data_IF_213987243264
#
_entry.id   IF_213987243264
#
_cell.length_a   1.000
_cell.length_b   1.000
_cell.length_c   1.000
_cell.angle_alpha   90.00
_cell.angle_beta   90.00
_cell.angle_gamma   90.00
#
_symmetry.space_group_name_H-M   'P 1'
#
loop_
_entity.id
_entity.type
_entity.pdbx_description
1 polymer ?
#
# COMPACT_ATOMS: atom_id res chain seq x y z
N UNK A 1 57.95 -14.10 -9.81
CA UNK A 1 57.59 -13.44 -11.05
C UNK A 1 56.46 -13.69 -12.00
N UNK A 2 56.03 -15.03 -12.25
CA UNK A 2 55.42 -15.71 -12.87
C UNK A 2 53.78 -15.87 -12.77
N UNK A 3 53.16 -14.98 -11.37
CA UNK A 3 52.15 -14.80 -11.31
C UNK A 3 51.21 -13.81 -11.61
N UNK A 4 51.54 -12.79 -12.14
CA UNK A 4 51.26 -11.84 -12.38
C UNK A 4 50.59 -11.73 -13.88
N UNK A 5 51.53 -12.19 -15.07
CA UNK A 5 51.34 -13.12 -16.49
C UNK A 5 49.38 -13.61 -16.69
N UNK A 6 49.18 -13.70 -15.39
CA UNK A 6 48.04 -15.23 -15.71
C UNK A 6 47.10 -14.21 -14.68
N UNK A 7 47.17 -12.85 -14.46
CA UNK A 7 46.14 -11.62 -13.54
C UNK A 7 45.32 -11.00 -14.66
N UNK A 8 43.80 -10.69 -14.99
CA UNK A 8 43.67 -10.07 -16.01
C UNK A 8 44.41 -8.21 -15.67
N UNK A 9 45.09 -7.64 -16.56
CA UNK A 9 45.49 -6.43 -16.95
C UNK A 9 44.51 -5.63 -15.94
N UNK A 10 44.90 -4.09 -15.49
CA UNK A 10 43.72 -3.27 -15.02
C UNK A 10 43.07 -2.63 -16.40
N UNK A 11 43.36 -2.25 -17.67
CA UNK A 11 43.31 -2.08 -18.50
C UNK A 11 42.25 -2.81 -19.06
N UNK A 12 42.48 -4.17 -19.24
CA UNK A 12 41.45 -5.36 -19.77
C UNK A 12 40.09 -5.08 -18.43
N UNK A 13 40.31 -4.98 -17.61
CA UNK A 13 39.48 -4.87 -16.34
C UNK A 13 38.42 -3.54 -16.58
N UNK A 14 39.24 -2.38 -16.78
CA UNK A 14 38.62 -0.57 -17.27
C UNK A 14 37.64 -1.04 -18.81
N UNK A 15 38.44 -1.74 -19.45
CA UNK A 15 37.69 -1.82 -21.23
C UNK A 15 36.35 -2.74 -20.99
N UNK A 16 36.82 -3.80 -20.41
CA UNK A 16 35.19 -4.94 -20.20
C UNK A 16 34.58 -3.97 -19.41
N UNK A 17 34.33 -3.07 -18.33
CA UNK A 17 33.81 -2.47 -17.93
C UNK A 17 33.29 -1.10 -19.04
N UNK A 18 33.64 -0.21 -19.18
CA UNK A 18 33.40 0.75 -20.33
C UNK A 18 32.57 0.17 -21.56
N UNK A 19 33.09 -1.15 -21.96
CA UNK A 19 31.94 -1.47 -22.80
C UNK A 19 30.36 -2.26 -22.30
N UNK A 20 30.65 -2.58 -21.22
CA UNK A 20 29.28 -3.27 -20.31
C UNK A 20 28.02 -2.11 -20.16
N UNK A 21 28.87 -1.36 -19.11
CA UNK A 21 28.29 0.03 -18.30
C UNK A 21 27.95 1.06 -19.14
N UNK A 22 28.76 1.65 -20.05
CA UNK A 22 29.52 2.71 -21.28
C UNK A 22 28.69 2.46 -22.37
N UNK A 23 28.32 1.62 -23.49
CA UNK A 23 28.32 1.01 -24.43
C UNK A 23 27.31 0.14 -24.69
N UNK A 24 26.87 -0.74 -23.44
CA UNK A 24 25.46 -1.98 -22.90
C UNK A 24 25.66 -2.87 -23.83
N UNK A 25 26.93 -2.89 -24.46
CA UNK A 25 27.38 -4.58 -24.56
C UNK A 25 26.91 -5.61 -24.18
N UNK A 26 26.69 -6.61 -24.63
CA UNK A 26 26.23 -8.10 -23.90
C UNK A 26 27.82 -8.70 -23.36
N UNK A 27 27.71 -9.45 -22.95
CA UNK A 27 28.89 -10.19 -22.32
C UNK A 27 29.33 -11.18 -23.22
N UNK A 28 28.60 -11.69 -24.24
CA UNK A 28 29.43 -12.13 -25.31
C UNK A 28 29.78 -11.45 -26.35
N UNK A 29 29.41 -10.09 -26.79
CA UNK A 29 29.69 -9.59 -27.75
C UNK A 29 31.14 -8.69 -26.83
N UNK A 30 31.20 -8.33 -25.68
CA UNK A 30 32.14 -8.44 -25.30
C UNK A 30 33.48 -9.43 -25.21
N UNK A 31 32.68 -10.43 -24.72
CA UNK A 31 33.95 -11.61 -24.97
C UNK A 31 34.75 -11.37 -26.61
N UNK A 32 33.59 -11.76 -27.11
CA UNK A 32 34.53 -11.69 -28.62
C UNK A 32 35.27 -10.81 -29.36
N UNK A 33 34.62 -9.35 -28.58
CA UNK A 33 35.99 -8.47 -29.06
C UNK A 33 36.89 -8.34 -28.10
N UNK A 34 37.03 -8.93 -27.03
CA UNK A 34 38.06 -9.14 -25.72
C UNK A 34 39.05 -10.28 -26.17
N UNK A 35 38.35 -11.26 -27.02
CA UNK A 35 38.91 -12.77 -26.99
C UNK A 35 38.90 -13.42 -25.46
N UNK A 36 37.96 -13.19 -24.87
CA UNK A 36 37.54 -14.08 -23.43
C UNK A 36 36.27 -14.89 -23.76
N UNK A 37 36.43 -15.90 -23.18
CA UNK A 37 34.96 -16.34 -22.21
C UNK A 37 34.50 -15.70 -21.94
N UNK A 38 32.80 -15.52 -21.94
CA UNK A 38 31.22 -15.09 -21.52
C UNK A 38 31.85 -14.75 -19.84
N UNK A 39 32.16 -16.22 -19.36
CA UNK A 39 32.52 -16.58 -18.00
C UNK A 39 33.69 -15.54 -17.39
N UNK A 40 34.88 -15.47 -18.10
CA UNK A 40 35.86 -14.28 -18.53
C UNK A 40 35.23 -12.74 -18.18
N UNK A 41 34.45 -12.47 -19.07
CA UNK A 41 33.74 -10.97 -19.25
C UNK A 41 33.58 -10.65 -17.80
N UNK A 42 32.79 -11.77 -17.05
CA UNK A 42 31.46 -11.57 -16.30
C UNK A 42 32.79 -11.18 -14.57
N UNK A 43 33.85 -12.05 -14.52
CA UNK A 43 35.03 -11.82 -13.60
C UNK A 43 35.42 -10.42 -13.87
N UNK A 44 35.59 -9.88 -14.99
CA UNK A 44 36.65 -8.84 -15.21
C UNK A 44 35.61 -7.53 -14.70
N UNK A 45 34.49 -7.52 -15.03
CA UNK A 45 33.06 -6.99 -14.73
C UNK A 45 32.99 -7.19 -13.11
N UNK A 46 32.48 -7.91 -12.37
CA UNK A 46 32.73 -8.26 -10.91
C UNK A 46 34.25 -7.65 -10.22
N UNK A 47 35.33 -7.62 -10.61
CA UNK A 47 36.34 -6.97 -10.59
C UNK A 47 36.80 -5.15 -10.26
N UNK A 48 36.07 -5.05 -11.56
CA UNK A 48 36.15 -3.78 -12.02
C UNK A 48 35.08 -3.10 -10.38
N UNK A 49 33.72 -3.43 -10.24
CA UNK A 49 32.94 -3.18 -8.93
C UNK A 49 33.73 -3.17 -7.95
N UNK A 50 34.57 -4.74 -7.14
CA UNK A 50 35.41 -4.83 -6.23
C UNK A 50 36.36 -3.50 -6.07
N UNK A 51 36.94 -3.23 -7.45
CA UNK A 51 38.15 -2.45 -7.31
C UNK A 51 37.73 -1.21 -7.39
N UNK A 52 36.32 -0.65 -7.34
CA UNK A 52 35.50 0.34 -7.54
C UNK A 52 36.08 1.06 -8.54
N UNK A 53 36.69 0.91 -9.82
CA UNK A 53 36.47 0.88 -11.12
C UNK A 53 35.23 1.59 -11.43
N UNK A 54 34.50 0.71 -11.35
CA UNK A 54 33.04 1.48 -11.60
C UNK A 54 31.91 1.32 -10.22
N UNK A 55 31.74 2.84 -10.10
CA UNK A 55 30.64 3.29 -8.76
C UNK A 55 29.74 3.69 -9.58
N UNK A 56 28.68 3.77 -9.15
CA UNK A 56 26.94 3.31 -9.01
C UNK A 56 26.50 3.98 -7.97
N UNK A 57 25.54 5.49 -8.60
CA UNK A 57 24.96 6.27 -7.90
C UNK A 57 23.77 5.97 -8.41
N UNK A 58 23.07 6.02 -7.31
CA UNK A 58 21.30 6.30 -7.28
C UNK A 58 20.99 7.60 -6.87
N UNK A 59 20.19 8.21 -7.83
CA UNK A 59 20.02 9.58 -7.72
C UNK A 59 19.02 9.62 -6.70
N UNK A 60 19.35 10.67 -5.49
CA UNK A 60 18.38 11.48 -4.61
C UNK A 60 16.54 11.75 -5.39
N UNK A 61 15.34 11.51 -4.72
CA UNK A 61 14.96 10.97 -3.60
C UNK A 61 14.93 9.41 -3.45
N UNK A 62 15.24 8.77 -5.06
CA UNK A 62 15.08 7.63 -4.96
C UNK A 62 16.54 6.58 -4.21
N UNK A 63 17.23 7.00 -3.97
CA UNK A 63 18.21 6.24 -2.87
C UNK A 63 17.27 6.75 -1.01
N UNK A 64 17.22 7.65 -0.80
CA UNK A 64 17.04 7.80 0.59
C UNK A 64 15.26 6.53 0.36
N UNK A 65 14.30 7.22 -0.28
CA UNK A 65 13.17 6.68 -0.50
C UNK A 65 13.22 4.70 -0.17
N UNK A 66 14.55 4.08 -0.64
CA UNK A 66 14.53 2.97 -0.81
C UNK A 66 15.25 2.64 -0.04
N UNK A 67 16.22 3.28 1.33
CA UNK A 67 16.61 3.15 2.50
C UNK A 67 15.57 3.29 3.93
N UNK A 68 14.96 4.26 3.42
CA UNK A 68 13.47 4.30 4.61
C UNK A 68 12.66 3.73 4.28
N UNK A 69 12.43 3.13 2.98
CA UNK A 69 11.16 1.65 2.81
C UNK A 69 11.71 0.47 3.84
N UNK A 70 13.03 -0.12 3.17
CA UNK A 70 13.96 -0.80 4.38
C UNK A 70 14.08 -0.71 5.84
N UNK A 71 14.29 -0.02 6.39
CA UNK A 71 14.13 0.49 7.85
C UNK A 71 12.64 0.53 8.08
N UNK A 72 11.37 0.63 7.44
CA UNK A 72 10.01 0.77 8.10
C UNK A 72 9.74 -0.92 7.80
N UNK A 73 10.04 -1.64 6.79
CA UNK A 73 9.98 -3.08 6.28
C UNK A 73 10.38 -3.70 7.60
N UNK A 74 11.79 -3.70 8.07
CA UNK A 74 12.49 -4.10 9.22
C UNK A 74 11.92 -4.07 10.85
N UNK A 75 11.57 -2.46 10.86
CA UNK A 75 10.45 -2.10 12.34
C UNK A 75 9.68 -2.77 12.08
N UNK A 76 8.80 -2.72 11.46
CA UNK A 76 7.44 -2.92 11.17
C UNK A 76 6.67 -4.83 10.68
N UNK A 77 7.75 -5.18 10.37
CA UNK A 77 7.96 -6.52 10.10
C UNK A 77 7.03 -6.92 8.31
N UNK A 78 6.99 -6.24 7.50
CA UNK A 78 6.52 -5.79 6.59
C UNK A 78 7.02 -6.67 5.66
N UNK A 79 6.35 -6.94 4.23
CA UNK A 79 6.50 -7.86 3.40
C UNK A 79 7.46 -6.71 2.49
N UNK A 80 6.42 -5.88 2.07
CA UNK A 80 6.88 -4.33 1.15
C UNK A 80 6.92 -3.04 1.54
N UNK A 81 7.82 -2.57 0.97
CA UNK A 81 7.29 -0.67 1.96
C UNK A 81 7.33 0.27 0.65
N UNK A 82 6.79 0.64 0.14
CA UNK A 82 6.90 1.37 -1.28
C UNK A 82 6.86 2.90 -0.63
N UNK A 83 7.78 4.23 -1.00
CA UNK A 83 7.95 5.01 -0.39
C UNK A 83 7.48 5.67 -1.70
N UNK A 84 6.49 6.84 -2.41
CA UNK A 84 6.69 7.10 -3.57
C UNK A 84 7.06 8.50 -3.52
N UNK A 85 8.21 8.68 -4.32
CA UNK A 85 8.48 10.30 -4.90
C UNK A 85 7.20 11.03 -5.14
N UNK A 86 7.30 12.29 -4.59
CA UNK A 86 6.44 12.86 -4.76
C UNK A 86 7.12 14.36 -6.39
N UNK A 87 6.37 14.13 -7.45
CA UNK A 87 6.61 14.86 -8.57
C UNK A 87 6.93 16.32 -8.04
N UNK A 88 7.86 17.05 -8.55
CA UNK A 88 8.74 18.10 -8.14
C UNK A 88 7.93 19.42 -9.17
N UNK A 89 7.48 18.99 -10.48
CA UNK A 89 6.88 19.59 -11.08
C UNK A 89 5.22 19.74 -11.43
N UNK A 90 4.28 20.50 -10.77
CA UNK A 90 3.14 20.81 -10.81
C UNK A 90 2.63 20.39 -9.59
N UNK A 91 2.59 20.55 -8.61
CA UNK A 91 2.32 20.30 -7.14
C UNK A 91 0.55 20.77 -6.94
N UNK A 92 -0.33 19.75 -6.98
CA UNK A 92 -1.26 20.23 -6.71
C UNK A 92 -1.57 19.65 -5.08
N UNK A 93 -2.75 20.22 -4.32
CA UNK A 93 -3.06 19.86 -2.97
C UNK A 93 -3.08 18.38 -2.94
N UNK A 94 -3.38 17.34 -3.89
CA UNK A 94 -3.35 16.05 -3.85
C UNK A 94 -1.91 15.32 -4.27
N UNK A 95 -1.04 15.97 -4.83
CA UNK A 95 0.36 15.17 -5.91
C UNK A 95 0.48 14.19 -4.72
N UNK A 96 0.69 14.06 -3.28
CA UNK A 96 1.13 13.13 -2.58
C UNK A 96 0.31 11.88 -2.48
N UNK A 97 -0.96 12.29 -2.23
CA UNK A 97 -2.12 11.02 -2.53
C UNK A 97 -2.56 10.32 -3.61
N UNK A 98 -2.57 11.24 -5.18
CA UNK A 98 -1.83 10.62 -6.83
C UNK A 98 -0.68 9.93 -6.52
N UNK A 99 0.90 10.38 -5.83
CA UNK A 99 1.89 9.71 -6.03
C UNK A 99 1.55 8.43 -5.46
N UNK A 100 1.03 8.25 -4.30
CA UNK A 100 1.02 7.02 -3.14
C UNK A 100 0.07 6.18 -4.28
N UNK A 101 -1.02 6.98 -4.61
CA UNK A 101 -2.22 6.17 -5.66
C UNK A 101 -1.43 5.34 -6.40
N UNK A 102 -1.28 6.30 -6.83
CA UNK A 102 -0.19 5.38 -8.58
C UNK A 102 0.79 4.18 -8.22
N UNK A 103 1.65 4.63 -7.39
CA UNK A 103 2.40 3.42 -6.54
C UNK A 103 1.43 2.44 -6.19
N UNK A 104 0.18 2.13 -5.31
CA UNK A 104 -0.47 1.45 -4.98
C UNK A 104 -1.19 0.54 -6.03
N UNK A 105 -1.83 1.41 -7.08
CA UNK A 105 -2.55 0.74 -8.35
C UNK A 105 -1.36 0.08 -9.67
N UNK A 106 0.05 0.57 -9.67
CA UNK A 106 0.88 -0.63 -10.03
C UNK A 106 1.24 -1.63 -8.75
N UNK A 107 1.56 -1.64 -7.93
CA UNK A 107 1.51 -2.60 -7.00
C UNK A 107 -0.04 -4.18 -6.97
N UNK A 108 -0.66 -3.48 -6.96
CA UNK A 108 -2.11 -4.44 -7.38
C UNK A 108 -1.75 -4.75 -8.29
N UNK A 109 -2.28 -3.80 -9.49
CA UNK A 109 -1.82 -5.16 -10.82
C UNK A 109 -0.68 -5.94 -10.99
N UNK A 110 0.27 -5.83 -10.59
CA UNK A 110 1.09 -6.85 -10.53
C UNK A 110 1.08 -8.17 -10.05
N UNK A 111 0.25 -7.82 -8.70
CA UNK A 111 -0.51 -9.22 -7.55
C UNK A 111 -1.23 -9.59 -7.93
N UNK A 112 -2.13 -9.12 -8.38
CA UNK A 112 -3.65 -9.78 -8.66
C UNK A 112 -3.89 -10.40 -9.71
N UNK A 113 -5.22 -11.84 -9.21
CA UNK A 113 -4.86 -12.80 -10.45
C UNK A 113 -6.42 -12.95 -10.07
N UNK A 114 -6.80 -13.86 -11.18
CA UNK A 114 -8.37 -14.46 -11.03
C UNK A 114 -8.77 -15.29 -10.01
N UNK A 115 -7.39 -15.57 -9.38
CA UNK A 115 -7.90 -16.37 -7.92
C UNK A 115 -8.03 -15.68 -6.75
N UNK A 116 -7.87 -14.14 -6.86
CA UNK A 116 -8.33 -13.38 -5.61
C UNK A 116 -9.43 -12.78 -5.47
N UNK A 117 -9.93 -12.65 -3.99
CA UNK A 117 -10.67 -11.89 -3.43
C UNK A 117 -10.41 -10.76 -3.21
N UNK A 118 -10.23 -9.57 -3.66
CA UNK A 118 -10.26 -8.28 -3.43
C UNK A 118 -10.89 -7.45 -2.18
N UNK A 119 -10.15 -7.26 -1.33
CA UNK A 119 -11.59 -6.82 -0.25
C UNK A 119 -11.34 -4.71 -0.34
N UNK A 120 -12.03 -4.01 -0.64
CA UNK A 120 -11.80 -2.78 -0.92
C UNK A 120 -12.23 -1.88 0.08
N UNK A 121 -11.99 -0.95 0.47
CA UNK A 121 -12.41 0.30 1.43
C UNK A 121 -12.40 1.47 0.58
N UNK A 122 -13.21 2.74 1.60
CA UNK A 122 -13.76 3.77 1.06
C UNK A 122 -12.04 4.68 0.98
N UNK A 123 -12.32 5.93 0.56
CA UNK A 123 -11.40 7.37 0.80
C UNK A 123 -10.50 7.68 -0.34
N UNK A 124 -9.99 8.63 -0.28
CA UNK A 124 -9.79 9.70 -1.30
C UNK A 124 -8.78 8.98 -1.99
N UNK A 125 -7.81 8.47 -1.44
CA UNK A 125 -6.84 7.95 -1.61
C UNK A 125 -6.73 6.27 -2.80
N UNK A 126 -8.08 5.13 -2.41
CA UNK A 126 -8.65 4.60 -2.84
C UNK A 126 -8.99 4.54 -3.89
N UNK A 127 -9.79 6.24 -4.09
CA UNK A 127 -10.81 7.33 -5.49
C UNK A 127 -9.51 6.71 -6.73
N UNK A 128 -8.01 7.64 -5.92
CA UNK A 128 -7.06 7.79 -7.44
C UNK A 128 -7.04 6.63 -7.70
N UNK A 129 -6.29 5.48 -6.42
CA UNK A 129 -6.08 3.81 -6.93
C UNK A 129 -6.66 3.25 -7.77
N UNK A 130 -7.57 3.55 -7.46
CA UNK A 130 -8.93 2.60 -8.62
C UNK A 130 -8.84 3.74 -9.95
N UNK A 131 -8.88 5.02 -10.19
CA UNK A 131 -8.42 5.42 -11.25
C UNK A 131 -7.61 5.17 -12.00
N UNK A 132 -6.40 4.71 -11.77
CA UNK A 132 -5.06 4.59 -12.13
C UNK A 132 -5.20 3.11 -12.60
N UNK A 133 -6.23 2.27 -12.38
CA UNK A 133 -6.12 0.88 -12.78
C UNK A 133 -6.22 0.91 -14.09
N UNK A 134 -5.50 -0.26 -14.71
CA UNK A 134 -5.67 0.19 -16.29
C UNK A 134 -6.59 -1.29 -17.09
N UNK A 135 -7.41 -0.77 -17.62
CA UNK A 135 -8.28 -2.10 -18.24
C UNK A 135 -8.14 -2.40 -19.58
N UNK A 136 -7.00 -2.70 -19.47
CA UNK A 136 -6.31 -3.35 -20.33
C UNK A 136 -6.13 -4.98 -20.07
N UNK A 137 -5.90 -4.70 -18.60
CA UNK A 137 -5.17 -5.40 -17.60
C UNK A 137 -6.44 -6.64 -17.01
N UNK A 138 -7.45 -7.19 -17.46
CA UNK A 138 -8.43 -8.50 -16.87
C UNK A 138 -8.21 -9.41 -16.12
N UNK A 139 -8.30 -9.48 -15.21
CA UNK A 139 -8.16 -10.33 -14.18
C UNK A 139 -8.90 -11.35 -13.78
N UNK A 140 -10.31 -10.70 -13.70
CA UNK A 140 -11.40 -12.00 -13.37
C UNK A 140 -11.30 -11.98 -12.14
N UNK A 141 -10.61 -11.66 -11.35
CA UNK A 141 -10.93 -11.30 -9.72
C UNK A 141 -12.51 -11.40 -9.39
N UNK A 142 -12.45 -11.23 -8.07
CA UNK A 142 -13.63 -11.08 -7.27
C UNK A 142 -13.30 -10.12 -6.44
N UNK A 143 -14.22 -8.94 -6.29
CA UNK A 143 -14.17 -7.79 -5.36
C UNK A 143 -15.29 -7.91 -4.60
N UNK A 144 -14.77 -7.28 -3.03
CA UNK A 144 -15.89 -7.13 -2.38
C UNK A 144 -15.76 -6.11 -1.32
N UNK A 145 -17.00 -5.31 -1.13
CA UNK A 145 -16.99 -4.35 -0.23
C UNK A 145 -16.41 -4.47 1.33
N UNK A 146 -15.52 -4.08 2.27
CA UNK A 146 -15.08 -4.17 3.64
C UNK A 146 -15.88 -4.03 4.06
N UNK A 147 -16.84 -2.63 3.85
CA UNK A 147 -18.03 -1.92 4.93
C UNK A 147 -18.88 -1.57 4.49
N UNK A 148 -20.00 -1.29 5.39
CA UNK A 148 -21.55 -0.76 4.28
C UNK A 148 -21.19 0.75 3.87
N UNK A 149 -21.84 1.57 3.29
CA UNK A 149 -21.93 2.76 2.49
C UNK A 149 -21.65 3.93 3.32
N UNK A 150 -20.80 4.54 3.05
CA UNK A 150 -20.96 6.30 3.74
C UNK A 150 -21.19 7.11 2.19
N UNK A 151 -22.23 6.81 1.48
CA UNK A 151 -22.49 7.59 0.34
C UNK A 151 -22.96 9.09 0.67
N UNK A 152 -23.43 9.32 1.80
CA UNK A 152 -23.68 10.65 2.00
C UNK A 152 -22.93 11.35 2.28
N UNK A 153 -21.59 11.27 3.16
CA UNK A 153 -19.76 11.89 3.33
C UNK A 153 -19.20 12.04 1.41
N UNK A 154 -19.18 11.73 0.41
CA UNK A 154 -19.13 11.98 -0.67
C UNK A 154 -19.43 10.50 -1.95
N UNK A 155 -20.13 10.53 -2.74
CA UNK A 155 -20.39 9.17 -3.71
C UNK A 155 -19.55 8.81 -4.06
N UNK A 156 -18.35 9.91 -5.11
CA UNK A 156 -17.73 9.57 -5.61
C UNK A 156 -16.15 8.60 -4.47
N UNK A 157 -16.62 9.00 -3.60
CA UNK A 157 -15.28 8.23 -2.47
C UNK A 157 -16.12 6.79 -1.92
N UNK A 158 -17.34 6.35 -2.08
CA UNK A 158 -18.06 5.76 -1.40
C UNK A 158 -17.61 4.46 -2.12
N UNK A 159 -17.43 3.12 -1.12
CA UNK A 159 -16.87 1.90 -1.28
C UNK A 159 -17.59 0.95 -2.28
N UNK A 160 -18.85 1.46 -2.67
CA UNK A 160 -19.65 0.95 -3.22
C UNK A 160 -19.15 1.16 -5.05
N UNK A 161 -19.19 2.75 -4.81
CA UNK A 161 -18.72 2.96 -6.22
C UNK A 161 -17.40 2.92 -6.35
N UNK A 162 -16.11 2.46 -5.50
CA UNK A 162 -15.16 2.08 -5.51
C UNK A 162 -15.21 0.37 -5.98
N UNK A 163 -15.47 -0.27 -5.16
CA UNK A 163 -15.81 -1.43 -5.51
C UNK A 163 -16.73 -2.01 -7.03
N UNK A 164 -17.33 -1.16 -7.55
CA UNK A 164 -17.60 -0.94 -8.83
C UNK A 164 -16.77 -0.65 -9.79
N UNK A 165 -15.82 0.44 -9.95
CA UNK A 165 -14.96 0.62 -11.04
C UNK A 165 -14.14 0.06 -10.82
N UNK A 166 -13.65 -0.74 -9.82
CA UNK A 166 -12.42 -1.76 -9.82
C UNK A 166 -12.59 -3.00 -10.96
N UNK A 167 -14.07 -3.49 -10.17
CA UNK A 167 -14.66 -4.21 -10.91
C UNK A 167 -14.65 -4.08 -12.63
N UNK A 168 -15.16 -3.35 -12.94
CA UNK A 168 -15.20 -2.62 -14.25
C UNK A 168 -13.97 -2.79 -14.89
N UNK A 169 -12.71 -1.71 -14.40
CA UNK A 169 -11.48 -1.64 -14.52
C UNK A 169 -10.64 -2.98 -15.53
N UNK A 170 -10.54 -4.32 -13.46
CA UNK A 170 -9.94 -5.27 -13.75
C UNK A 170 -10.59 -6.39 -14.45
N UNK A 171 -11.81 -6.00 -14.83
CA UNK A 171 -13.02 -7.43 -15.01
C UNK A 171 -13.09 -7.86 -13.76
N UNK A 172 -14.37 -9.01 -13.45
CA UNK A 172 -14.66 -9.84 -12.47
C UNK A 172 -15.96 -9.70 -11.62
N UNK A 173 -16.05 -10.58 -11.26
CA UNK A 173 -17.69 -10.36 -9.92
C UNK A 173 -17.34 -9.14 -9.13
N UNK A 174 -18.34 -8.59 -8.46
CA UNK A 174 -18.58 -7.46 -7.38
C UNK A 174 -19.80 -7.85 -6.50
N UNK A 175 -19.39 -8.17 -4.93
CA UNK A 175 -20.26 -8.26 -3.85
C UNK A 175 -20.35 -7.08 -3.29
N UNK A 176 -21.46 -6.21 -3.09
CA UNK A 176 -21.78 -5.33 -2.25
C UNK A 176 -22.82 -5.12 -0.90
N UNK A 177 -22.17 -4.35 0.19
CA UNK A 177 -22.77 -4.24 1.25
C UNK A 177 -23.84 -3.07 0.67
N UNK A 178 -25.31 -3.40 0.88
CA UNK A 178 -26.06 -2.16 0.25
C UNK A 178 -26.55 -1.25 1.53
N UNK A 179 -25.88 -1.07 2.44
CA UNK A 179 -26.63 -0.69 3.88
C UNK A 179 -25.36 1.03 4.02
N UNK A 180 -25.92 1.12 4.83
CA UNK A 180 -24.90 2.09 5.43
C UNK A 180 -24.14 1.43 6.43
N UNK A 181 -22.68 1.88 6.82
CA UNK A 181 -21.86 1.14 7.29
C UNK A 181 -21.69 1.49 8.77
N UNK A 182 -22.21 2.44 8.84
CA UNK A 182 -22.53 3.17 10.47
C UNK A 182 -23.87 3.45 10.90
N UNK A 183 -24.61 2.61 11.81
CA UNK A 183 -26.14 2.61 11.77
C UNK A 183 -25.95 3.05 13.21
N UNK A 184 -27.59 3.35 13.39
CA UNK A 184 -28.15 3.94 14.49
C UNK A 184 -27.86 3.36 15.62
N UNK A 185 -28.42 1.95 15.65
CA UNK A 185 -28.24 0.73 16.68
C UNK A 185 -28.11 -0.68 16.28
N UNK A 186 -27.38 -1.27 17.35
CA UNK A 186 -26.94 -2.69 16.82
C UNK A 186 -27.84 -3.48 16.70
N UNK A 187 -28.94 -3.29 16.99
CA UNK A 187 -30.32 -3.83 16.73
C UNK A 187 -30.18 -4.13 14.86
N UNK A 188 -29.88 -3.27 14.72
CA UNK A 188 -30.42 -2.87 12.88
C UNK A 188 -28.91 -3.34 13.05
N UNK A 189 -28.00 -3.48 12.67
CA UNK A 189 -27.12 -4.56 12.62
C UNK A 189 -26.82 -6.10 12.84
N UNK A 190 -27.71 -6.31 13.60
CA UNK A 190 -27.84 -7.84 13.75
C UNK A 190 -28.73 -8.02 12.57
N UNK A 191 -30.08 -7.00 11.97
CA UNK A 191 -31.05 -7.57 11.82
C UNK A 191 -30.91 -7.65 10.04
N UNK A 192 -30.09 -6.65 9.91
CA UNK A 192 -28.91 -6.40 8.19
C UNK A 192 -28.28 -7.99 8.29
N UNK A 193 -27.44 -8.39 9.08
CA UNK A 193 -26.57 -9.59 9.27
C UNK A 193 -27.39 -10.71 9.09
N UNK A 194 -28.54 -11.41 9.42
CA UNK A 194 -29.42 -11.92 8.85
C UNK A 194 -29.90 -12.19 7.62
N UNK A 195 -30.20 -10.98 6.74
CA UNK A 195 -30.34 -10.71 5.54
C UNK A 195 -29.58 -11.86 4.68
N UNK A 196 -30.23 -12.23 3.86
CA UNK A 196 -29.37 -13.67 2.84
C UNK A 196 -27.98 -12.89 2.09
N UNK A 197 -28.34 -11.51 1.61
CA UNK A 197 -27.09 -10.97 0.45
C UNK A 197 -26.27 -10.24 1.84
N UNK A 198 -26.23 -9.92 2.59
CA UNK A 198 -25.54 -9.19 3.73
C UNK A 198 -24.69 -10.75 4.36
N UNK A 199 -25.30 -11.63 4.34
CA UNK A 199 -24.98 -12.69 5.33
C UNK A 199 -23.52 -13.70 3.94
N UNK A 200 -24.67 -13.73 2.91
CA UNK A 200 -23.39 -14.47 2.12
C UNK A 200 -22.14 -13.11 1.56
N UNK A 201 -22.26 -12.22 1.65
CA UNK A 201 -21.15 -11.24 1.59
C UNK A 201 -20.07 -11.13 3.03
N UNK A 202 -20.68 -11.78 4.29
CA UNK A 202 -19.97 -11.98 5.42
C UNK A 202 -19.17 -12.84 5.51
N UNK A 203 -19.83 -13.92 3.98
CA UNK A 203 -19.15 -15.37 4.61
C UNK A 203 -17.94 -15.17 3.55
N UNK A 204 -18.01 -14.42 2.77
CA UNK A 204 -16.73 -14.30 1.73
C UNK A 204 -15.50 -13.19 2.52
N UNK A 205 -15.77 -12.49 3.73
CA UNK A 205 -14.89 -11.62 4.54
C UNK A 205 -14.01 -12.92 4.85
N UNK A 206 -14.06 -14.47 4.94
CA UNK A 206 -13.06 -15.37 5.41
C UNK A 206 -12.29 -15.97 4.08
N UNK A 207 -12.51 -15.90 2.84
CA UNK A 207 -12.34 -15.74 2.00
C UNK A 207 -11.30 -14.72 1.31
N UNK A 208 -11.25 -13.91 1.46
CA UNK A 208 -10.25 -12.60 1.48
C UNK A 208 -9.17 -13.04 1.08
N UNK A 209 -8.33 -12.80 0.18
CA UNK A 209 -6.89 -12.72 -0.18
C UNK A 209 -6.41 -11.62 -0.55
N UNK A 210 -6.38 -10.31 -1.07
CA UNK A 210 -5.79 -9.09 -0.82
C UNK A 210 -7.33 -8.17 -0.27
N UNK A 211 -6.25 -6.80 0.78
CA UNK A 211 -7.56 -6.63 1.32
C UNK A 211 -6.81 -5.24 0.79
N UNK A 212 -7.38 -3.87 0.30
CA UNK A 212 -6.88 -2.46 -0.03
C UNK A 212 -8.17 -1.32 0.59
N UNK A 213 -6.96 -0.58 1.40
CA UNK A 213 -7.31 -0.26 2.37
C UNK A 213 -6.36 1.52 2.57
N UNK A 214 -7.03 2.68 3.35
CA UNK A 214 -6.30 3.56 3.62
C UNK A 214 -6.50 3.51 5.05
N UNK A 215 -6.25 4.92 6.05
CA UNK A 215 -6.53 5.15 7.05
C UNK A 215 -7.27 6.23 7.28
N UNK A 216 -7.99 6.43 8.40
CA UNK A 216 -8.29 8.32 9.41
C UNK A 216 -7.55 8.18 10.11
N UNK A 217 -7.41 9.75 10.95
CA UNK A 217 -6.55 10.19 11.86
C UNK A 217 -7.47 10.11 12.28
N UNK A 218 -7.34 10.23 13.69
CA UNK A 218 -8.62 10.82 14.71
C UNK A 218 -7.21 11.40 15.70
N UNK A 219 -6.34 11.16 15.85
CA UNK A 219 -5.28 11.62 16.70
C UNK A 219 -4.26 12.11 16.37
N UNK A 220 -3.08 13.49 16.25
CA UNK A 220 -4.16 14.24 17.65
C UNK A 220 -4.94 15.18 17.66
N UNK A 221 -5.34 15.05 15.70
CA UNK A 221 -6.87 16.10 15.68
C UNK A 221 -7.59 15.59 14.40
N UNK A 222 -8.74 14.91 14.57
CA UNK A 222 -9.32 14.30 13.95
C UNK A 222 -9.56 15.26 12.16
N UNK A 223 -8.86 14.09 11.51
CA UNK A 223 -8.86 14.94 9.57
C UNK A 223 -9.88 13.78 9.15
N UNK A 224 -10.21 12.89 9.87
CA UNK A 224 -11.18 11.96 8.52
C UNK A 224 -12.25 12.75 8.33
N UNK A 225 -12.79 12.41 6.80
CA UNK A 225 -14.01 13.21 6.82
C UNK A 225 -15.67 12.60 7.36
N UNK A 226 -14.81 11.26 8.09
CA UNK A 226 -16.42 10.56 9.26
C UNK A 226 -16.67 11.60 9.72
N UNK A 227 -16.20 12.19 10.58
CA UNK A 227 -15.92 13.24 11.29
C UNK A 227 -16.19 15.03 11.00
N UNK A 228 -15.22 15.45 9.40
CA UNK A 228 -15.25 16.61 9.23
C UNK A 228 -16.39 16.77 8.23
N UNK A 229 -17.06 15.97 7.49
CA UNK A 229 -18.36 15.82 6.53
C UNK A 229 -19.52 15.39 7.21
N UNK A 230 -19.29 15.48 8.86
CA UNK A 230 -20.66 15.29 10.19
C UNK A 230 -21.31 13.88 9.40
N UNK A 231 -20.63 12.73 9.29
CA UNK A 231 -21.42 11.46 8.55
C UNK A 231 -21.31 10.85 10.04
N UNK A 232 -20.43 11.25 11.29
CA UNK A 232 -20.45 10.77 12.46
C UNK A 232 -21.64 12.20 13.51
N UNK A 233 -21.98 11.38 14.48
CA UNK A 233 -22.85 12.27 15.26
C UNK A 233 -21.93 12.88 16.61
N UNK A 234 -22.20 14.41 16.92
CA UNK A 234 -20.83 14.77 17.78
C UNK A 234 -20.95 14.15 19.14
N UNK A 235 -22.23 13.23 19.44
CA UNK A 235 -22.04 12.34 20.46
C UNK A 235 -20.82 11.20 20.15
N UNK A 236 -20.94 10.76 18.88
CA UNK A 236 -20.56 9.29 18.79
C UNK A 236 -18.73 9.82 18.65
N UNK A 237 -18.46 10.91 17.96
CA UNK A 237 -17.16 11.94 17.83
C UNK A 237 -16.73 11.98 19.31
N UNK A 238 -17.17 12.08 20.66
CA UNK A 238 -17.09 12.44 21.99
C UNK A 238 -16.82 11.20 22.95
N UNK A 239 -17.69 9.82 22.39
CA UNK A 239 -17.32 8.67 22.61
C UNK A 239 -15.60 8.17 22.38
N UNK A 240 -15.61 8.54 20.93
CA UNK A 240 -14.31 8.22 20.57
C UNK A 240 -12.66 9.07 21.13
N UNK A 241 -13.09 10.13 21.16
CA UNK A 241 -12.01 11.22 21.67
C UNK A 241 -11.85 10.30 23.44
N UNK A 242 -13.23 9.78 23.92
CA UNK A 242 -12.79 9.40 25.39
C UNK A 242 -12.43 8.37 25.20
N UNK A 243 -12.11 7.47 24.42
CA UNK A 243 -11.73 5.89 24.23
C UNK A 243 -10.07 6.24 23.70
N UNK A 244 -9.81 7.22 23.35
CA UNK A 244 -8.45 7.61 23.08
C UNK A 244 -8.39 7.41 21.72
N UNK A 245 -8.90 7.26 20.71
CA UNK A 245 -8.99 6.40 19.53
C UNK A 245 -7.86 7.05 18.34
N UNK A 246 -7.17 6.56 17.91
CA UNK A 246 -6.13 7.00 17.07
C UNK A 246 -6.39 7.18 15.50
N UNK A 247 -7.33 6.19 15.20
CA UNK A 247 -7.43 6.44 13.62
C UNK A 247 -8.68 5.37 13.59
N UNK A 248 -9.07 5.34 11.93
CA UNK A 248 -9.87 4.46 11.89
C UNK A 248 -9.53 3.53 10.52
N UNK A 249 -9.97 2.34 10.48
CA UNK A 249 -9.78 1.73 9.52
C UNK A 249 -11.23 0.88 8.58
N UNK A 250 -11.50 1.06 7.26
CA UNK A 250 -13.30 -0.02 7.42
C UNK A 250 -13.99 0.42 8.38
N UNK A 251 -13.68 1.97 8.58
CA UNK A 251 -15.19 2.40 10.24
C UNK A 251 -14.81 1.71 11.26
N UNK A 252 -13.63 0.47 11.65
CA UNK A 252 -13.17 -0.04 13.05
C UNK A 252 -12.43 1.04 13.57
N UNK A 253 -12.13 1.27 14.60
CA UNK A 253 -11.62 2.41 15.35
C UNK A 253 -10.93 1.74 16.38
N UNK A 254 -9.56 2.29 16.59
CA UNK A 254 -8.49 1.20 17.14
C UNK A 254 -7.70 2.61 17.79
N UNK A 255 -7.13 2.29 18.74
CA UNK A 255 -6.14 3.16 19.66
C UNK A 255 -4.74 2.66 19.30
N UNK A 256 -3.67 3.55 20.39
CA UNK A 256 -2.51 3.71 20.01
C UNK A 256 -1.62 2.24 19.29
N UNK A 257 -2.16 1.09 20.37
CA UNK A 257 -1.77 -0.09 19.96
C UNK A 257 -2.16 -0.92 18.95
N UNK A 258 -2.92 -0.56 17.85
CA UNK A 258 -3.69 -0.81 16.99
C UNK A 258 -5.14 -1.95 17.35
N UNK A 259 -5.25 -1.85 18.82
CA UNK A 259 -6.42 -2.50 19.41
C UNK A 259 -7.80 -1.92 18.84
N UNK A 260 -8.43 -2.61 18.53
CA UNK A 260 -10.20 -1.97 18.42
C UNK A 260 -10.98 -1.37 19.49
N UNK A 261 -10.91 -0.30 19.53
CA UNK A 261 -11.43 0.59 20.88
C UNK A 261 -13.03 -0.70 21.15
N UNK A 262 -13.27 -0.62 22.65
CA UNK A 262 -14.40 -0.70 23.18
C UNK A 262 -15.52 0.41 23.32
N UNK A 263 -15.63 0.70 22.28
CA UNK A 263 -17.06 1.65 22.23
C UNK A 263 -18.41 0.87 21.67
N UNK A 264 -19.29 1.63 21.96
CA UNK A 264 -20.52 1.01 21.42
C UNK A 264 -20.57 1.62 19.62
N UNK A 265 -19.97 1.86 18.93
CA UNK A 265 -19.94 2.12 17.69
C UNK A 265 -19.55 0.65 17.36
N UNK A 266 -17.93 -0.23 17.54
CA UNK A 266 -17.89 -1.17 17.27
C UNK A 266 -19.05 -1.85 16.56
N UNK A 267 -19.80 -2.26 17.56
CA UNK A 267 -21.49 -2.83 17.31
C UNK A 267 -22.63 -2.58 16.80
N UNK A 268 -22.56 -1.26 16.09
CA UNK A 268 -23.11 -0.39 15.51
C UNK A 268 -22.48 -0.49 13.89
N UNK A 269 -21.11 -0.98 13.87
CA UNK A 269 -20.73 -0.85 12.28
C UNK A 269 -20.84 -2.73 11.45
N UNK A 270 -21.17 -1.84 10.12
CA UNK A 270 -21.67 -2.92 9.68
C UNK A 270 -19.81 -2.94 8.65
N UNK A 271 -19.27 -3.90 9.15
CA UNK A 271 -17.78 -3.90 8.68
C UNK A 271 -17.39 -5.30 8.78
N UNK A 272 -16.12 -5.58 7.43
CA UNK A 272 -15.29 -6.77 8.36
C UNK A 272 -15.05 -6.62 9.93
N UNK A 273 -15.07 -7.84 10.95
CA UNK A 273 -14.75 -7.25 12.43
C UNK A 273 -12.87 -7.26 12.52
N UNK A 274 -12.47 -6.50 12.87
CA UNK A 274 -10.98 -5.76 12.64
C UNK A 274 -10.06 -7.44 13.11
N UNK A 275 -10.38 -8.58 13.77
CA UNK A 275 -9.62 -9.40 13.63
C UNK A 275 -9.29 -10.27 12.73
N UNK A 276 -10.71 -10.50 11.87
CA UNK A 276 -11.03 -11.01 10.31
C UNK A 276 -10.19 -10.47 9.67
N UNK A 277 -9.99 -9.41 9.09
CA UNK A 277 -9.09 -8.47 8.58
C UNK A 277 -7.67 -8.35 8.91
N UNK A 278 -7.49 -8.65 10.08
CA UNK A 278 -6.16 -8.75 10.42
C UNK A 278 -5.11 -10.21 9.93
N UNK A 279 -6.32 -10.95 9.55
CA UNK A 279 -6.03 -12.59 9.36
C UNK A 279 -5.44 -12.58 7.62
N UNK A 280 -6.10 -11.51 7.13
CA UNK A 280 -6.29 -11.62 5.53
C UNK A 280 -4.27 -11.64 4.82
N UNK A 281 -4.09 -12.59 3.78
CA UNK A 281 -2.77 -13.24 3.54
C UNK A 281 -2.97 -11.73 3.21
N UNK A 282 -2.81 -11.05 2.59
CA UNK A 282 -2.12 -9.61 1.62
C UNK A 282 -2.71 -8.67 2.08
N UNK A 283 -2.28 -7.30 3.38
CA UNK A 283 -3.23 -6.38 3.70
C UNK A 283 -2.55 -5.25 2.92
N UNK A 284 -3.17 -4.57 1.74
CA UNK A 284 -2.03 -3.30 1.08
C UNK A 284 -2.55 -2.25 2.15
N UNK A 285 -1.93 -1.67 2.83
CA UNK A 285 -2.50 -0.05 3.24
C UNK A 285 -1.74 1.31 2.60
N UNK A 286 -2.54 1.97 1.60
CA UNK A 286 -2.10 2.91 1.17
C UNK A 286 -2.08 4.27 2.21
N UNK A 287 -1.48 5.24 2.29
CA UNK A 287 -1.48 6.25 3.17
C UNK A 287 -0.86 7.55 2.64
N UNK A 288 -1.57 8.97 2.88
CA UNK A 288 -0.44 9.73 2.78
C UNK A 288 -0.97 11.18 3.59
N UNK A 289 0.13 11.88 3.48
CA UNK A 289 -0.09 13.15 4.73
C UNK A 289 0.32 12.60 5.83
N UNK A 290 1.48 14.02 6.20
CA UNK A 290 2.03 13.73 7.58
C UNK A 290 1.41 13.38 8.72
N UNK A 291 0.10 14.37 8.66
CA UNK A 291 -1.10 14.44 9.74
C UNK A 291 -1.56 12.86 10.04
N UNK A 292 -1.24 11.81 9.59
CA UNK A 292 -1.87 10.95 9.62
C UNK A 292 -0.65 9.88 10.51
N UNK A 293 0.86 10.00 10.46
CA UNK A 293 2.12 9.29 10.89
C UNK A 293 1.85 8.60 12.26
N UNK A 294 0.38 9.44 13.46
CA UNK A 294 -0.14 9.20 14.37
C UNK A 294 -0.94 6.92 14.31
N UNK A 295 -1.69 7.55 13.53
CA UNK A 295 -2.60 6.92 13.49
C UNK A 295 -1.87 5.30 12.59
N UNK A 296 -0.85 5.88 11.53
CA UNK A 296 -0.13 5.11 10.40
C UNK A 296 0.42 4.30 11.71
N UNK A 297 1.11 4.97 12.45
CA UNK A 297 1.82 3.88 13.22
C UNK A 297 1.40 3.01 14.44
N UNK A 298 0.29 3.15 14.98
CA UNK A 298 -0.73 2.95 15.40
C UNK A 298 -0.94 1.46 14.67
N UNK A 299 -1.41 1.74 13.57
CA UNK A 299 -2.01 0.43 12.76
C UNK A 299 -0.94 -0.49 12.17
N UNK A 300 0.63 0.31 12.06
CA UNK A 300 1.30 -0.90 11.79
C UNK A 300 1.85 -2.08 13.02
N UNK A 301 1.70 -1.41 14.32
CA UNK A 301 2.00 -2.03 15.46
C UNK A 301 0.52 -3.00 15.83
N UNK A 302 -0.51 -2.77 15.32
CA UNK A 302 -1.48 -3.57 15.41
C UNK A 302 -1.32 -4.50 13.65
N UNK A 303 -0.59 -4.42 12.88
CA UNK A 303 -0.63 -5.63 12.09
C UNK A 303 -1.46 -5.89 10.93
N UNK A 304 -1.87 -4.28 10.99
CA UNK A 304 -2.76 -3.78 10.04
C UNK A 304 -2.72 -3.20 8.24
N UNK A 305 -1.05 -4.11 8.38
CA UNK A 305 -0.70 -3.78 6.85
C UNK A 305 0.15 -5.39 6.64
N UNK A 306 0.76 -5.86 5.71
CA UNK A 306 1.51 -6.43 5.22
C UNK A 306 2.67 -5.60 4.28
N UNK A 307 1.68 -4.67 3.50
CA UNK A 307 2.61 -4.12 1.82
C UNK A 307 1.88 -2.93 2.18
N UNK A 308 2.91 -1.66 2.72
CA UNK A 308 2.29 0.02 3.39
C UNK A 308 3.02 0.78 1.98
N UNK A 309 2.26 1.48 1.60
CA UNK A 309 2.37 2.40 -0.09
C UNK A 309 2.60 4.00 1.10
N UNK A 310 3.63 5.16 1.10
CA UNK A 310 3.07 5.85 2.09
C UNK A 310 3.88 7.09 0.68
N UNK A 311 3.73 7.94 1.04
CA UNK A 311 4.75 9.21 0.81
C UNK A 311 5.81 9.32 1.49
N UNK A 312 6.98 10.22 0.81
CA UNK A 312 8.10 10.52 1.41
C UNK A 312 8.18 11.11 2.71
N UNK A 313 7.22 12.15 2.97
CA UNK A 313 7.27 13.04 4.15
C UNK A 313 6.81 12.29 5.19
N UNK A 314 5.46 11.53 4.85
CA UNK A 314 4.38 10.64 5.80
C UNK A 314 6.09 9.46 6.22
N UNK A 315 6.56 8.95 5.36
CA UNK A 315 7.57 8.08 5.66
C UNK A 315 9.20 8.43 6.38
N UNK A 316 9.70 9.80 6.29
CA UNK A 316 10.49 10.68 7.03
C UNK A 316 9.98 11.12 8.55
N UNK A 317 8.73 10.82 8.42
CA UNK A 317 8.21 11.00 10.07
C UNK A 317 7.86 9.86 10.64
N UNK A 318 7.90 8.93 10.06
CA UNK A 318 7.39 7.62 10.76
C UNK A 318 8.67 7.04 11.49
N UNK A 319 9.90 6.91 10.30
CA UNK A 319 11.11 6.88 10.88
C UNK A 319 11.38 7.96 12.16
N UNK A 320 10.89 9.25 12.10
CA UNK A 320 11.50 10.12 13.57
C UNK A 320 10.60 9.88 14.73
N UNK A 321 9.74 8.90 14.73
CA UNK A 321 8.56 8.38 15.72
C UNK A 321 9.17 7.35 16.54
N UNK A 322 9.53 7.63 17.78
CA UNK A 322 9.96 6.77 19.02
C UNK A 322 9.00 5.19 18.70
#
# INVERSE_FOLDING_TARGET
MYKEVYFPSNWMICKAAYLFFYEGKSQKEIGSELGVSNVTVSRLIQKAKEQKIVKFVIQEPYLLNLETAKKIEARYHLRECIVAAIPQDNLSENSEKEAVALEGARYLQRIITERDILGIAWGKTMYYLIKYLNPCQRTNAVFVTLHGSIATVDFDLDVLTLTTKAAMSLGGQRYCLFSNGLLDSTENVKMLKKEKNTADILELYSKITISLSGIGALYPKATTPLVTSNYMSQQDYEKLVNANVYGDIMLRFFDENGNECDTDLRDRTLSIELDAYKKIPTKILAVSGVHKAAALKAALVGKMADVLIIDEKLAAELIMMK
#
